data_IF_878517157540
#
_entry.id   IF_878517157540
#
_cell.length_a   1.000
_cell.length_b   1.000
_cell.length_c   1.000
_cell.angle_alpha   90.00
_cell.angle_beta   90.00
_cell.angle_gamma   90.00
#
_symmetry.space_group_name_H-M   'P 1'
#
loop_
_entity.id
_entity.type
_entity.pdbx_description
1 polymer ?
#
# COMPACT_ATOMS: atom_id res chain seq x y z
N UNK A 1 34.77 -2.28 -0.38
CA UNK A 1 33.71 -2.59 0.91
C UNK A 1 33.17 -1.75 1.73
N UNK A 2 34.06 -0.62 2.14
CA UNK A 2 33.55 0.70 3.03
C UNK A 2 32.64 2.20 2.18
N UNK A 3 32.96 1.42 0.67
CA UNK A 3 32.02 2.67 0.00
C UNK A 3 30.94 2.50 -0.53
N UNK A 4 30.76 0.88 -0.56
CA UNK A 4 29.52 0.21 -0.86
C UNK A 4 28.24 0.44 0.71
N UNK A 5 29.09 0.17 1.94
CA UNK A 5 28.66 0.41 3.33
C UNK A 5 28.34 1.67 3.50
N UNK A 6 29.07 2.75 3.24
CA UNK A 6 28.25 3.91 3.69
C UNK A 6 27.60 4.60 2.77
N UNK A 7 27.17 3.98 1.69
CA UNK A 7 26.13 4.43 0.38
C UNK A 7 24.19 3.53 0.77
N UNK A 8 24.73 2.66 1.70
CA UNK A 8 23.55 1.50 2.68
C UNK A 8 23.26 2.62 3.40
N UNK A 9 24.19 3.10 4.58
CA UNK A 9 24.02 3.74 5.55
C UNK A 9 23.07 5.21 5.09
N UNK A 10 23.82 5.45 3.81
CA UNK A 10 22.59 6.91 3.71
C UNK A 10 21.58 6.49 3.15
N UNK A 11 21.03 5.82 2.48
CA UNK A 11 19.74 5.64 2.21
C UNK A 11 18.91 4.91 3.41
N UNK A 12 19.55 4.36 4.23
CA UNK A 12 18.78 3.69 5.70
C UNK A 12 19.18 5.05 6.42
N UNK A 13 19.52 5.93 6.40
CA UNK A 13 19.02 7.31 7.44
C UNK A 13 18.14 7.99 6.40
N UNK A 14 18.34 8.17 4.97
CA UNK A 14 16.42 9.05 4.30
C UNK A 14 15.71 8.27 4.15
N UNK A 15 15.75 7.08 4.47
CA UNK A 15 14.59 6.53 4.73
C UNK A 15 13.87 6.17 6.43
N UNK A 16 14.51 6.62 7.46
CA UNK A 16 13.90 6.61 9.03
C UNK A 16 13.80 8.07 8.74
N UNK A 17 14.26 9.44 8.13
CA UNK A 17 13.49 10.62 8.44
C UNK A 17 12.69 10.50 7.43
N UNK A 18 12.50 9.98 5.99
CA UNK A 18 11.10 10.42 5.64
C UNK A 18 9.66 9.25 6.36
N UNK A 19 10.00 8.42 6.70
CA UNK A 19 8.78 7.74 7.81
C UNK A 19 8.46 8.30 9.03
N UNK A 20 10.05 9.08 9.86
CA UNK A 20 9.66 10.12 10.63
C UNK A 20 8.89 10.95 10.32
N UNK A 21 8.89 11.63 9.39
CA UNK A 21 7.92 12.92 8.61
C UNK A 21 6.92 12.03 8.65
N UNK A 22 6.27 11.39 7.68
CA UNK A 22 5.40 10.77 7.59
C UNK A 22 3.99 10.43 9.08
N UNK A 23 5.06 10.25 9.86
CA UNK A 23 4.42 9.89 10.72
C UNK A 23 4.07 10.95 12.03
N UNK A 24 4.89 12.24 11.74
CA UNK A 24 4.85 13.16 11.92
C UNK A 24 3.33 14.30 11.29
N UNK A 25 2.98 13.98 10.50
CA UNK A 25 1.81 14.63 9.43
C UNK A 25 0.47 13.71 10.06
N UNK A 26 0.47 13.20 11.00
CA UNK A 26 -0.62 12.50 11.80
C UNK A 26 -2.07 11.99 10.69
N UNK A 27 -1.19 12.08 9.25
CA UNK A 27 -2.45 11.67 8.09
C UNK A 27 -3.31 9.93 8.21
N UNK A 28 -2.09 9.09 8.68
CA UNK A 28 -2.03 7.77 8.28
C UNK A 28 -2.22 7.39 9.75
N UNK A 29 -3.24 6.27 9.70
CA UNK A 29 -3.14 5.36 10.77
C UNK A 29 -1.97 4.74 11.41
N UNK A 30 -1.40 4.12 10.35
CA UNK A 30 -0.08 3.58 11.10
C UNK A 30 1.16 3.51 9.95
N UNK A 31 2.53 4.20 10.48
CA UNK A 31 3.76 3.84 9.48
C UNK A 31 4.64 3.18 10.39
N UNK A 32 4.64 2.07 9.20
CA UNK A 32 6.31 1.07 10.19
C UNK A 32 7.04 0.88 9.26
N UNK A 33 8.45 0.56 9.79
CA UNK A 33 9.42 -0.28 8.60
C UNK A 33 9.04 -1.71 9.57
N UNK A 34 9.32 -2.62 9.25
CA UNK A 34 9.21 -4.27 8.76
C UNK A 34 10.10 -4.71 7.55
N UNK A 35 10.48 -6.24 7.68
CA UNK A 35 11.39 -7.16 6.88
C UNK A 35 12.02 -5.79 5.90
N UNK A 36 12.45 -4.94 5.77
CA UNK A 36 12.75 -3.67 5.09
C UNK A 36 12.53 -3.03 3.97
N UNK A 37 10.63 -3.25 4.35
CA UNK A 37 9.60 -2.51 3.53
C UNK A 37 8.87 -1.79 4.78
N UNK A 38 8.49 -0.65 4.01
CA UNK A 38 7.63 0.20 4.85
C UNK A 38 5.90 -0.04 4.62
N UNK A 39 5.71 -0.49 5.58
CA UNK A 39 4.11 -0.45 5.90
C UNK A 39 3.33 0.58 6.11
N UNK A 40 2.24 0.86 5.79
CA UNK A 40 1.49 1.99 5.38
C UNK A 40 -0.32 2.01 5.61
N UNK A 41 -0.30 2.43 6.72
CA UNK A 41 -2.10 1.73 6.76
C UNK A 41 -3.13 3.25 5.89
N UNK A 42 -3.84 3.49 5.23
CA UNK A 42 -4.44 4.73 4.92
C UNK A 42 -5.81 4.49 4.43
N UNK A 43 -6.50 3.61 5.71
CA UNK A 43 -7.61 3.09 5.64
C UNK A 43 -8.71 3.85 5.29
N UNK A 44 -8.55 5.13 5.60
CA UNK A 44 -9.71 6.19 5.88
C UNK A 44 -9.04 6.62 3.58
N UNK A 45 -8.91 6.52 3.40
CA UNK A 45 -8.76 6.61 1.95
C UNK A 45 -9.79 5.43 1.05
N UNK A 46 -11.48 6.14 1.32
CA UNK A 46 -12.28 5.37 0.80
C UNK A 46 -12.41 5.68 -0.19
N UNK A 47 -12.12 6.96 -0.93
CA UNK A 47 -12.72 6.69 -2.45
C UNK A 47 -10.83 6.66 -3.48
N UNK A 48 -11.39 6.61 -4.48
CA UNK A 48 -9.71 6.57 -5.82
C UNK A 48 -8.79 7.16 -5.57
N UNK A 49 -9.96 8.73 -5.77
CA UNK A 49 -8.99 10.00 -5.70
C UNK A 49 -8.08 10.72 -4.63
N UNK A 50 -8.49 10.10 -3.37
CA UNK A 50 -8.09 9.91 -2.31
C UNK A 50 -6.57 9.04 -2.02
N UNK A 51 -7.29 7.85 -2.37
CA UNK A 51 -5.65 7.04 -2.40
C UNK A 51 -5.04 7.25 -3.56
N UNK A 52 -5.09 7.88 -4.80
CA UNK A 52 -4.33 8.50 -5.50
C UNK A 52 -3.27 10.07 -5.25
N UNK A 53 -4.26 10.67 -4.04
CA UNK A 53 -3.22 11.65 -3.19
C UNK A 53 -2.66 11.28 -2.52
N UNK A 54 -2.55 10.25 -1.78
CA UNK A 54 -2.31 9.43 -0.69
C UNK A 54 -1.09 8.70 -1.38
N UNK A 55 -0.93 8.13 -2.21
CA UNK A 55 0.13 7.79 -3.63
C UNK A 55 0.99 8.77 -4.06
N UNK A 56 0.95 9.71 -4.20
CA UNK A 56 1.24 10.64 -4.89
C UNK A 56 2.42 11.65 -3.98
N UNK A 57 2.36 11.45 -2.63
CA UNK A 57 3.00 12.14 -1.51
C UNK A 57 4.35 11.54 -0.98
N UNK A 58 4.05 9.70 -1.40
CA UNK A 58 4.92 8.46 -0.95
C UNK A 58 6.44 9.13 -1.76
N UNK A 59 7.46 9.24 -1.54
CA UNK A 59 8.86 9.30 -2.10
C UNK A 59 8.69 7.66 -2.45
N UNK A 60 9.11 7.34 -3.98
CA UNK A 60 9.40 6.44 -4.36
C UNK A 60 8.22 5.14 -5.04
N UNK A 61 8.53 3.69 -5.58
CA UNK A 61 7.66 3.22 -5.91
C UNK A 61 6.72 2.50 -5.03
N UNK A 62 5.62 2.37 -5.63
CA UNK A 62 4.54 1.72 -4.43
C UNK A 62 3.92 0.66 -4.55
N UNK A 63 3.60 -0.67 -4.13
CA UNK A 63 2.72 -1.21 -3.92
C UNK A 63 1.94 -1.30 -3.29
N UNK A 64 0.25 -0.77 -3.91
CA UNK A 64 -0.84 -0.57 -3.70
C UNK A 64 -1.86 -1.77 -3.47
N UNK A 65 -2.57 -2.09 -1.94
CA UNK A 65 -3.05 -2.72 -1.59
C UNK A 65 -4.47 -2.25 -1.64
N UNK A 66 -5.81 -2.64 -2.21
CA UNK A 66 -7.17 -2.16 -2.57
C UNK A 66 -7.91 -2.91 -2.21
N UNK A 67 -9.06 -2.47 -1.67
CA UNK A 67 -10.16 -3.03 -1.47
C UNK A 67 -11.38 -2.91 -2.13
N UNK A 68 -12.01 -4.19 -3.34
CA UNK A 68 -12.91 -3.70 -4.01
C UNK A 68 -14.37 -3.89 -4.21
N UNK A 69 -14.79 -3.17 -3.85
CA UNK A 69 -16.39 -3.28 -3.62
C UNK A 69 -16.78 -3.34 -4.67
N UNK A 70 -18.39 -4.10 -4.30
CA UNK A 70 -19.69 -4.22 -6.00
C UNK A 70 -19.46 -2.86 -6.57
N UNK A 71 -19.00 -2.18 -6.76
CA UNK A 71 -19.31 -0.89 -7.41
C UNK A 71 -17.69 -0.09 -8.21
N UNK A 72 -18.63 -0.17 -9.44
CA UNK A 72 -17.36 0.06 -11.07
C UNK A 72 -17.21 1.46 -11.00
N UNK A 73 -15.95 1.69 -10.91
CA UNK A 73 -15.95 3.39 -11.25
C UNK A 73 -14.85 3.13 -12.92
N UNK A 74 -15.37 4.66 -13.52
CA UNK A 74 -13.93 4.79 -14.16
C UNK A 74 -12.65 5.11 -13.77
N UNK A 75 -11.55 4.22 -13.98
CA UNK A 75 -9.95 4.56 -13.56
C UNK A 75 -9.37 5.32 -14.52
N UNK A 76 -9.96 5.72 -15.88
CA UNK A 76 -8.86 6.34 -16.88
C UNK A 76 -8.08 7.82 -16.05
N UNK A 77 -8.81 8.42 -15.08
CA UNK A 77 -8.02 9.73 -14.69
C UNK A 77 -6.75 9.06 -14.16
N UNK A 78 -6.76 7.92 -13.34
CA UNK A 78 -5.41 7.54 -12.31
C UNK A 78 -4.72 6.87 -13.35
N UNK A 79 -4.71 6.28 -14.44
CA UNK A 79 -3.92 6.03 -15.26
C UNK A 79 -2.12 6.86 -15.08
N UNK A 80 -2.28 7.61 -15.08
CA UNK A 80 -0.60 8.48 -15.12
C UNK A 80 0.12 8.25 -14.29
N UNK A 81 -0.98 8.18 -12.80
CA UNK A 81 -0.70 7.98 -11.63
C UNK A 81 -0.07 6.64 -11.43
N UNK A 82 -1.00 5.22 -11.49
CA UNK A 82 -0.56 3.98 -11.81
C UNK A 82 1.11 4.04 -12.65
N UNK A 83 1.12 4.75 -13.85
CA UNK A 83 2.19 4.21 -14.35
C UNK A 83 3.65 5.11 -13.37
N UNK A 84 3.72 5.62 -13.49
CA UNK A 84 4.79 6.30 -12.24
C UNK A 84 5.36 6.18 -11.02
N UNK A 85 3.84 5.92 -10.43
CA UNK A 85 4.29 5.03 -8.90
C UNK A 85 3.83 4.02 -8.47
N UNK A 86 2.92 3.28 -9.33
CA UNK A 86 2.55 2.32 -8.93
C UNK A 86 2.92 1.06 -9.02
N UNK A 87 3.80 0.12 -8.59
CA UNK A 87 4.49 -0.79 -9.33
C UNK A 87 3.86 -2.02 -9.59
N UNK A 88 3.06 -2.58 -8.29
CA UNK A 88 2.29 -3.95 -8.59
C UNK A 88 1.02 -2.96 -7.24
N UNK A 89 -0.26 -3.95 -8.30
CA UNK A 89 -1.24 -4.17 -6.81
C UNK A 89 -2.30 -5.22 -6.19
N UNK A 90 -2.44 -5.81 -5.21
CA UNK A 90 -2.53 -6.06 -4.73
C UNK A 90 -3.89 -6.23 -4.12
N UNK A 91 -5.08 -6.94 -4.89
CA UNK A 91 -6.38 -6.50 -4.97
C UNK A 91 -7.13 -7.87 -4.15
N UNK A 92 -8.22 -7.20 -2.92
CA UNK A 92 -8.97 -8.38 -2.36
C UNK A 92 -10.75 -7.60 -2.28
N UNK A 93 -11.33 -8.55 -1.99
CA UNK A 93 -13.10 -8.25 -2.57
C UNK A 93 -13.48 -9.18 -2.94
N UNK A 94 -15.21 -9.00 -3.21
CA UNK A 94 -15.51 -9.12 -4.39
C UNK A 94 -15.38 -9.18 -5.74
N UNK A 95 -14.97 -8.03 -6.39
CA UNK A 95 -15.04 -7.57 -7.83
C UNK A 95 -13.57 -7.00 -8.27
N UNK A 96 -12.62 -7.67 -7.94
CA UNK A 96 -11.46 -7.20 -7.98
C UNK A 96 -11.42 -7.39 -9.39
N UNK A 97 -11.86 -8.23 -10.45
CA UNK A 97 -11.68 -7.83 -11.85
C UNK A 97 -12.05 -6.66 -12.60
N UNK A 98 -12.77 -5.74 -12.27
CA UNK A 98 -12.66 -4.10 -12.51
C UNK A 98 -11.48 -3.36 -12.47
N UNK A 99 -10.78 -3.99 -10.97
CA UNK A 99 -9.23 -3.27 -10.55
C UNK A 99 -8.70 -4.01 -11.64
N UNK A 100 -8.44 -5.38 -11.97
CA UNK A 100 -7.49 -5.53 -12.73
C UNK A 100 -7.81 -5.29 -13.99
N UNK A 101 -8.51 -5.23 -14.75
CA UNK A 101 -9.08 -4.15 -16.14
C UNK A 101 -8.44 -2.79 -16.32
N UNK A 102 -8.41 -2.19 -14.89
CA UNK A 102 -7.98 -1.16 -15.20
C UNK A 102 -6.65 -0.80 -14.63
N UNK A 103 -6.00 -1.87 -13.92
CA UNK A 103 -4.74 -1.54 -14.02
C UNK A 103 -3.65 -2.19 -14.39
N UNK A 104 -3.97 -3.43 -15.31
CA UNK A 104 -3.01 -4.62 -16.19
C UNK A 104 -2.11 -4.29 -16.62
N UNK A 105 -2.42 -3.11 -17.36
CA UNK A 105 -1.48 -2.74 -18.36
C UNK A 105 -0.33 -1.32 -17.86
N UNK A 106 -0.99 -1.18 -16.90
CA UNK A 106 -0.29 0.33 -15.96
C UNK A 106 0.58 -0.25 -14.78
N UNK A 107 0.82 -1.36 -14.36
CA UNK A 107 1.22 -1.70 -13.40
C UNK A 107 2.58 -3.15 -13.75
N UNK A 108 3.22 -3.40 -13.17
CA UNK A 108 3.93 -5.10 -13.22
C UNK A 108 3.56 -6.05 -12.65
N UNK A 109 3.10 -6.28 -12.40
CA UNK A 109 2.13 -7.31 -11.76
C UNK A 109 0.22 -6.80 -10.99
N UNK A 110 -0.08 -7.85 -10.96
CA UNK A 110 -2.14 -7.49 -10.26
C UNK A 110 -1.74 -8.91 -9.71
N UNK A 111 -2.24 -8.95 -8.46
CA UNK A 111 -2.55 -10.29 -7.25
C UNK A 111 -3.89 -9.83 -7.15
N UNK A 112 -4.31 -10.84 -7.10
CA UNK A 112 -5.83 -11.10 -6.56
C UNK A 112 -5.68 -11.74 -4.98
N UNK A 113 -6.01 -11.19 -4.10
CA UNK A 113 -5.80 -11.78 -3.03
C UNK A 113 -7.71 -12.37 -2.19
N UNK A 114 -7.49 -12.96 -1.11
CA UNK A 114 -8.64 -13.52 -0.47
C UNK A 114 -8.92 -12.63 0.31
N UNK A 115 -8.00 -12.24 1.24
CA UNK A 115 -7.71 -10.73 2.49
C UNK A 115 -6.91 -9.59 2.91
N UNK A 116 -6.75 -9.09 3.58
CA UNK A 116 -5.96 -7.92 3.72
C UNK A 116 -4.66 -8.65 4.27
N UNK A 117 -4.72 -9.61 4.80
CA UNK A 117 -3.29 -10.33 5.68
C UNK A 117 -2.92 -10.84 4.80
N UNK A 118 -3.86 -11.88 3.85
CA UNK A 118 -3.24 -12.34 2.23
C UNK A 118 -2.35 -11.54 1.90
N UNK A 119 -3.22 -10.23 1.00
CA UNK A 119 -2.05 -9.41 0.48
C UNK A 119 -0.99 -8.84 0.80
N UNK A 120 -1.04 -8.44 2.16
CA UNK A 120 -0.18 -7.77 3.11
C UNK A 120 1.17 -8.96 2.97
N UNK A 121 1.00 -10.39 2.90
CA UNK A 121 1.54 -11.02 3.02
C UNK A 121 2.19 -11.54 1.72
N UNK A 122 1.36 -11.67 0.24
CA UNK A 122 2.21 -11.62 -0.77
C UNK A 122 2.29 -10.19 -1.36
N UNK A 123 2.15 -9.10 -0.62
CA UNK A 123 2.94 -7.72 -1.27
C UNK A 123 4.51 -7.73 -0.48
N UNK A 124 4.48 -8.36 0.61
CA UNK A 124 5.86 -8.19 1.91
C UNK A 124 7.04 -9.62 0.72
N UNK A 125 6.42 -10.72 -0.12
CA UNK A 125 7.09 -11.33 -0.39
C UNK A 125 7.88 -10.87 -1.89
N UNK A 126 7.24 -9.75 -2.16
CA UNK A 126 7.19 -9.11 -3.71
C UNK A 126 7.80 -7.63 -3.60
N UNK A 127 7.83 -7.20 -2.56
CA UNK A 127 8.39 -5.80 -2.34
C UNK A 127 9.81 -5.42 -2.43
N UNK A 128 10.60 -4.50 -3.11
CA UNK A 128 11.82 -3.92 -2.82
C UNK A 128 12.54 -3.70 -1.12
N UNK A 129 13.61 -3.75 -1.27
CA UNK A 129 13.81 -3.28 -0.31
C UNK A 129 13.84 -1.42 -0.01
N UNK A 130 13.33 -1.17 1.15
CA UNK A 130 12.37 0.03 1.45
C UNK A 130 11.28 0.72 0.77
N UNK A 131 10.83 -0.51 -0.20
CA UNK A 131 9.53 -0.02 -1.10
C UNK A 131 8.44 0.10 0.44
N UNK A 132 7.25 0.51 -0.71
CA UNK A 132 6.30 1.34 0.27
C UNK A 132 5.14 0.47 -0.21
N UNK A 133 4.53 -0.31 0.80
CA UNK A 133 3.47 -1.67 0.61
C UNK A 133 2.07 -0.71 1.40
N UNK A 134 1.56 -0.21 0.61
CA UNK A 134 0.03 0.86 0.94
C UNK A 134 -0.51 0.44 1.07
N UNK A 135 -1.94 0.39 2.16
CA UNK A 135 -2.96 0.07 2.24
C UNK A 135 -3.76 1.40 1.90
N UNK A 136 -4.61 1.47 1.02
CA UNK A 136 -5.37 2.55 0.81
C UNK A 136 -6.71 2.10 0.04
N UNK A 137 -7.63 1.57 0.62
CA UNK A 137 -8.93 0.88 -0.04
C UNK A 137 -9.43 0.98 -1.38
N UNK A 138 -9.28 2.58 -1.07
CA UNK A 138 -10.33 2.90 -2.36
C UNK A 138 -12.04 2.53 -2.65
N UNK A 139 -12.18 1.99 -2.06
CA UNK A 139 -13.42 0.92 -1.63
C UNK A 139 -14.67 2.36 -1.42
N UNK A 140 -14.61 2.78 -2.76
CA UNK A 140 -15.80 3.65 -3.14
C UNK A 140 -17.34 3.11 -3.02
N UNK A 141 -17.45 2.80 -1.50
CA UNK A 141 -18.95 2.31 -1.20
C UNK A 141 -19.61 3.34 -0.01
N UNK A 142 -20.81 3.37 -0.63
CA UNK A 142 -21.79 4.32 -0.46
C UNK A 142 -22.44 3.61 0.83
N UNK A 143 -22.31 2.92 1.69
CA UNK A 143 -22.63 2.40 2.82
C UNK A 143 -21.50 2.19 3.98
N UNK A 144 -22.04 2.03 4.88
CA UNK A 144 -20.86 1.26 6.20
C UNK A 144 -20.24 0.15 5.54
N UNK A 145 -19.16 0.23 5.70
CA UNK A 145 -18.36 -0.87 5.57
C UNK A 145 -17.86 -1.10 6.79
N UNK A 146 -18.42 -2.68 8.10
CA UNK A 146 -18.53 -2.62 9.38
C UNK A 146 -17.19 -3.58 9.34
N UNK A 147 -16.09 -3.18 8.72
CA UNK A 147 -14.97 -3.75 9.03
C UNK A 147 -13.90 -2.73 9.78
N UNK A 148 -13.02 -3.48 10.75
CA UNK A 148 -12.56 -2.50 11.37
C UNK A 148 -11.08 -2.56 10.77
N UNK A 149 -10.65 -1.62 9.61
CA UNK A 149 -9.37 -1.81 8.65
C UNK A 149 -8.08 -1.41 9.28
N UNK A 150 -8.29 -0.48 11.18
CA UNK A 150 -7.26 -0.60 11.80
C UNK A 150 -6.67 -1.52 12.37
N UNK A 151 -7.46 -2.43 12.95
CA UNK A 151 -7.39 -3.79 13.60
C UNK A 151 -6.80 -4.74 13.08
N UNK A 152 -7.76 -5.17 11.60
CA UNK A 152 -7.25 -5.96 10.68
C UNK A 152 -5.56 -5.54 9.56
N UNK A 153 -4.96 -4.42 9.94
CA UNK A 153 -3.91 -4.30 9.17
C UNK A 153 -2.54 -4.91 10.36
N UNK A 154 -3.45 -4.17 11.45
CA UNK A 154 -2.46 -4.42 12.71
C UNK A 154 -2.04 -5.92 12.91
N UNK A 155 -3.46 -6.79 13.24
CA UNK A 155 -3.04 -8.29 13.07
C UNK A 155 -2.16 -8.62 12.08
N UNK A 156 -2.30 -8.25 10.67
CA UNK A 156 -2.15 -8.91 9.66
C UNK A 156 -0.17 -8.55 10.32
N UNK A 157 -0.19 -7.32 10.04
CA UNK A 157 1.44 -7.16 10.58
C UNK A 157 2.06 -7.54 11.59
N UNK A 158 1.15 -8.14 12.48
CA UNK A 158 1.18 -9.29 13.81
C UNK A 158 1.79 -10.62 13.11
N UNK A 159 0.67 -10.90 12.52
CA UNK A 159 1.24 -12.35 11.69
C UNK A 159 2.35 -12.20 10.74
N UNK A 160 2.45 -11.55 9.88
CA UNK A 160 4.08 -11.02 9.59
C UNK A 160 5.39 -10.99 10.17
N UNK A 161 4.94 -10.68 11.53
CA UNK A 161 6.39 -10.16 12.35
C UNK A 161 6.81 -10.82 13.54
N UNK A 162 5.51 -11.69 13.95
CA UNK A 162 5.95 -12.76 15.53
C UNK A 162 5.89 -10.58 16.30
N UNK A 163 4.97 -9.86 16.39
CA UNK A 163 5.24 -9.37 17.21
C UNK A 163 3.60 -8.61 17.15
N UNK A 164 3.21 -7.61 18.42
CA UNK A 164 1.83 -7.37 18.91
C UNK A 164 1.63 -5.59 18.57
N UNK A 165 1.11 -5.21 17.47
CA UNK A 165 0.67 -3.71 16.83
C UNK A 165 -0.61 -2.90 17.90
#
# INVERSE_FOLDING_TARGET
KTDQQSSIDQVNLRNREYLKRLNQQNKFELVVKSFNHNFINDCDSTDINSCMATIDQLEGSVIWINYAPRLARNYADIIPMLKDKVRAVFSFGPETGFVYWATDRNVELFVKAESLTESMILANMYASDNENIVFAPGADYDGKIDVDWVEEFKEALGKLTDKKY
#
